data_IF_160059693543
#
_entry.id   IF_160059693543
#
_cell.length_a   1.000
_cell.length_b   1.000
_cell.length_c   1.000
_cell.angle_alpha   90.00
_cell.angle_beta   90.00
_cell.angle_gamma   90.00
#
_symmetry.space_group_name_H-M   'P 1'
#
loop_
_entity.id
_entity.type
_entity.pdbx_description
1 polymer ?
#
# COMPACT_ATOMS: atom_id res chain seq x y z
N UNK A 1 -0.38 -43.76 38.85
CA UNK A 1 -1.19 -42.16 38.81
C UNK A 1 -1.19 -40.80 37.62
N UNK A 2 -2.09 -41.41 36.42
CA UNK A 2 -1.73 -40.60 35.08
C UNK A 2 -3.03 -39.74 35.34
N UNK A 3 -2.73 -38.10 34.98
CA UNK A 3 -3.59 -37.22 34.78
C UNK A 3 -4.52 -37.63 33.51
N UNK A 4 -6.06 -37.50 33.84
CA UNK A 4 -6.49 -37.27 32.77
C UNK A 4 -6.66 -35.87 32.61
N UNK A 5 -6.58 -34.90 31.31
CA UNK A 5 -7.15 -33.74 30.87
C UNK A 5 -7.51 -33.79 29.88
N UNK A 6 -9.11 -33.68 29.60
CA UNK A 6 -10.13 -33.67 28.24
C UNK A 6 -9.81 -32.19 28.00
N UNK A 7 -10.33 -32.32 26.37
CA UNK A 7 -10.02 -31.18 25.25
C UNK A 7 -11.12 -30.31 25.53
N UNK A 8 -10.96 -28.57 25.42
CA UNK A 8 -11.67 -28.12 24.94
C UNK A 8 -11.20 -26.68 24.43
N UNK A 9 -11.06 -26.77 22.90
CA UNK A 9 -10.82 -25.58 22.01
C UNK A 9 -11.22 -24.44 21.69
N UNK A 10 -10.50 -23.40 22.35
CA UNK A 10 -11.01 -22.43 21.72
C UNK A 10 -10.13 -21.27 21.03
N UNK A 11 -10.08 -20.10 20.32
CA UNK A 11 -9.03 -19.37 20.41
C UNK A 11 -7.84 -19.18 19.61
N UNK A 12 -8.13 -19.59 18.10
CA UNK A 12 -6.59 -19.72 17.10
C UNK A 12 -6.82 -17.87 16.87
N UNK A 13 -6.54 -17.33 17.80
CA UNK A 13 -6.20 -16.14 16.91
C UNK A 13 -4.93 -16.15 16.84
N UNK A 14 -4.66 -16.24 15.21
CA UNK A 14 -3.04 -16.49 14.65
C UNK A 14 -2.74 -14.93 14.64
N UNK A 15 -1.93 -14.47 15.92
CA UNK A 15 -0.93 -13.11 16.00
C UNK A 15 -0.22 -13.17 15.09
N UNK A 16 -0.08 -12.41 14.02
CA UNK A 16 0.58 -12.24 12.89
C UNK A 16 1.51 -10.93 13.42
N UNK A 17 2.41 -10.96 13.38
CA UNK A 17 3.78 -10.25 14.21
C UNK A 17 4.02 -9.70 12.39
N UNK A 18 3.68 -8.47 11.97
CA UNK A 18 4.50 -7.28 10.89
C UNK A 18 5.78 -7.75 11.07
N UNK A 19 6.16 -8.86 9.90
CA UNK A 19 7.62 -8.51 9.01
C UNK A 19 8.77 -7.42 8.91
N UNK A 20 9.30 -7.06 10.23
CA UNK A 20 9.78 -5.70 9.74
C UNK A 20 10.72 -5.96 8.68
N UNK A 21 10.56 -5.75 7.63
CA UNK A 21 12.00 -5.28 6.92
C UNK A 21 12.49 -4.23 6.98
N UNK A 22 14.05 -4.17 8.02
CA UNK A 22 14.63 -3.07 7.55
C UNK A 22 14.28 -1.49 8.04
N UNK A 23 13.84 -1.08 8.80
CA UNK A 23 14.25 0.05 9.72
C UNK A 23 13.78 0.12 11.01
N UNK A 24 14.47 0.33 12.23
CA UNK A 24 14.18 0.14 13.02
C UNK A 24 13.80 1.88 13.40
N UNK A 25 12.25 2.03 13.59
CA UNK A 25 11.88 3.04 14.17
C UNK A 25 10.89 3.60 13.53
N UNK A 26 9.22 2.83 13.72
CA UNK A 26 8.08 3.38 13.09
C UNK A 26 7.19 2.10 12.98
N UNK A 27 6.62 1.94 14.62
CA UNK A 27 5.71 1.38 14.92
C UNK A 27 3.81 1.81 14.28
N UNK A 28 3.87 2.46 13.30
CA UNK A 28 2.49 3.00 12.65
C UNK A 28 3.05 2.64 10.61
N UNK A 29 1.70 2.59 10.39
CA UNK A 29 1.62 2.59 9.04
C UNK A 29 2.19 3.84 8.34
N UNK A 30 3.45 4.10 7.62
CA UNK A 30 3.36 6.05 7.19
C UNK A 30 1.83 6.56 5.71
N UNK A 31 2.19 7.13 5.92
CA UNK A 31 1.16 7.45 4.90
C UNK A 31 1.23 7.42 3.54
N UNK A 32 -0.36 6.99 3.03
CA UNK A 32 -0.83 5.98 1.62
C UNK A 32 -1.00 7.31 0.85
N UNK A 33 -0.49 6.50 -0.29
CA UNK A 33 -0.87 7.38 -1.58
C UNK A 33 -1.33 6.04 -2.53
N UNK A 34 -2.26 6.75 -3.78
CA UNK A 34 -3.10 5.98 -4.46
C UNK A 34 -3.71 6.33 -5.40
N UNK A 35 -3.03 5.69 -6.65
CA UNK A 35 -3.18 6.03 -7.91
C UNK A 35 -3.76 4.93 -9.05
N UNK A 36 -5.15 5.15 -8.85
CA UNK A 36 -5.74 4.14 -9.39
C UNK A 36 -6.08 4.46 -11.48
N UNK A 37 -6.01 3.60 -11.98
CA UNK A 37 -5.23 3.88 -13.54
C UNK A 37 -6.61 3.06 -14.47
N UNK A 38 -7.18 3.26 -15.61
CA UNK A 38 -7.59 1.92 -16.48
C UNK A 38 -5.73 2.28 -17.68
N UNK A 39 -5.55 0.73 -17.32
CA UNK A 39 -4.83 0.13 -18.19
C UNK A 39 -3.03 0.52 -17.41
N UNK A 40 -2.37 -0.81 -17.79
CA UNK A 40 -1.30 -0.97 -16.95
C UNK A 40 -0.37 0.09 -17.13
N UNK A 41 0.21 0.71 -18.81
CA UNK A 41 0.86 1.69 -18.89
C UNK A 41 1.02 2.98 -18.32
N UNK A 42 0.09 3.55 -18.32
CA UNK A 42 -0.35 4.58 -17.19
C UNK A 42 -0.19 4.30 -15.72
N UNK A 43 -0.20 3.57 -15.30
CA UNK A 43 -0.24 3.00 -13.78
C UNK A 43 1.64 3.34 -13.58
N UNK A 44 2.33 2.26 -14.68
CA UNK A 44 3.81 2.43 -14.64
C UNK A 44 3.96 3.95 -14.85
N UNK A 45 3.68 4.63 -15.53
CA UNK A 45 4.02 5.92 -15.68
C UNK A 45 3.91 7.11 -14.46
N UNK A 46 2.76 6.82 -13.53
CA UNK A 46 2.47 7.29 -12.51
C UNK A 46 3.08 6.54 -11.49
N UNK A 47 3.74 5.82 -11.42
CA UNK A 47 4.65 4.77 -10.41
C UNK A 47 6.32 5.79 -10.53
N UNK A 48 6.69 5.42 -11.62
CA UNK A 48 7.51 6.26 -11.96
C UNK A 48 7.82 8.50 -11.27
N UNK A 49 6.76 8.49 -12.08
CA UNK A 49 7.48 10.20 -11.89
C UNK A 49 6.36 10.38 -10.07
N UNK A 50 5.49 9.29 -9.60
CA UNK A 50 5.54 9.58 -8.57
C UNK A 50 6.69 9.40 -7.10
N UNK A 51 7.86 8.27 -7.97
CA UNK A 51 8.89 7.75 -7.09
C UNK A 51 10.20 8.56 -7.37
N UNK A 52 9.82 9.70 -8.30
CA UNK A 52 10.62 10.85 -8.53
C UNK A 52 10.82 12.14 -8.09
N UNK A 53 9.28 12.49 -7.81
CA UNK A 53 8.92 14.27 -7.46
C UNK A 53 8.91 13.87 -5.97
N UNK A 54 9.36 12.40 -4.91
CA UNK A 54 9.13 13.21 -3.80
C UNK A 54 10.03 11.97 -2.91
N UNK A 55 10.43 11.91 -1.83
CA UNK A 55 10.95 10.93 -0.96
C UNK A 55 10.07 9.69 -0.56
N UNK A 56 9.36 8.85 -1.11
CA UNK A 56 8.46 7.72 -1.27
C UNK A 56 8.62 6.37 -1.70
N UNK A 57 8.01 5.44 -0.81
CA UNK A 57 8.64 4.14 -1.68
C UNK A 57 7.49 3.39 -2.04
N UNK A 58 7.77 2.71 -2.90
CA UNK A 58 6.70 2.25 -3.72
C UNK A 58 6.07 0.49 -2.69
N UNK A 59 4.81 0.61 -2.54
CA UNK A 59 4.46 -0.31 -1.83
C UNK A 59 4.13 -1.86 -2.54
N UNK A 60 3.84 -1.37 -3.76
CA UNK A 60 3.17 -2.61 -4.61
C UNK A 60 2.25 -2.09 -5.94
N UNK A 61 1.65 -2.66 -5.86
CA UNK A 61 0.40 -2.35 -7.31
C UNK A 61 -0.68 -3.69 -7.33
N UNK A 62 -1.69 -3.33 -7.20
CA UNK A 62 -3.02 -4.44 -7.46
C UNK A 62 -3.86 -4.05 -8.78
N UNK A 63 -4.41 -5.00 -9.18
CA UNK A 63 -5.21 -5.49 -10.46
C UNK A 63 -6.31 -5.87 -10.47
N UNK A 64 -7.81 -5.44 -10.47
CA UNK A 64 -8.70 -5.73 -9.61
C UNK A 64 -9.48 -6.65 -10.89
N UNK A 65 -8.97 -6.20 -12.31
CA UNK A 65 -9.42 -6.81 -13.43
C UNK A 65 -10.33 -5.36 -14.20
N UNK A 66 -11.03 -5.65 -15.50
CA UNK A 66 -11.76 -4.32 -16.25
C UNK A 66 -10.41 -3.67 -16.74
N UNK A 67 -9.34 -3.92 -16.86
CA UNK A 67 -8.26 -3.18 -16.62
C UNK A 67 -7.55 -2.23 -15.89
N UNK A 68 -8.33 -2.15 -14.85
CA UNK A 68 -8.29 -1.27 -13.58
C UNK A 68 -7.11 -1.79 -13.00
N UNK A 69 -5.92 -0.50 -12.56
CA UNK A 69 -4.75 -1.16 -11.82
C UNK A 69 -4.53 0.32 -11.12
N UNK A 70 -4.38 0.08 -10.06
CA UNK A 70 -3.78 1.01 -8.52
C UNK A 70 -2.25 0.81 -8.05
N UNK A 71 -1.57 1.69 -7.87
CA UNK A 71 -0.69 1.77 -7.48
C UNK A 71 -0.40 2.73 -6.54
N UNK A 72 0.21 1.98 -5.52
CA UNK A 72 0.42 2.41 -3.99
C UNK A 72 2.34 2.83 -3.54
N UNK A 73 1.71 4.21 -3.26
CA UNK A 73 3.31 4.29 -1.90
C UNK A 73 3.04 4.97 -0.79
N UNK A 74 4.09 4.90 -0.31
CA UNK A 74 4.38 5.41 1.34
C UNK A 74 5.50 6.65 1.49
N UNK A 75 4.94 7.14 2.34
CA UNK A 75 5.96 7.99 3.08
C UNK A 75 5.62 9.06 3.86
N UNK A 76 6.02 10.13 4.22
CA UNK A 76 5.82 11.46 5.15
C UNK A 76 4.78 11.53 4.35
N UNK A 77 3.57 12.59 4.92
CA UNK A 77 2.75 13.05 4.26
C UNK A 77 2.85 14.04 3.33
N UNK A 78 3.67 14.80 3.84
CA UNK A 78 3.91 16.11 2.62
C UNK A 78 4.57 15.60 1.11
N UNK A 79 5.83 14.60 1.41
CA UNK A 79 5.82 13.59 0.33
C UNK A 79 5.22 13.08 -0.38
N UNK A 80 4.18 12.08 -0.09
CA UNK A 80 3.06 11.48 -0.33
C UNK A 80 2.16 12.20 -0.98
N UNK A 81 1.61 13.10 -0.68
CA UNK A 81 0.89 14.21 -1.55
C UNK A 81 1.30 14.53 -2.40
N UNK A 82 3.12 15.47 -2.44
CA UNK A 82 3.72 15.84 -3.92
C UNK A 82 3.79 14.59 -5.15
N UNK A 83 4.16 13.52 -4.00
CA UNK A 83 4.18 12.52 -5.42
C UNK A 83 2.74 12.22 -5.73
N UNK A 84 2.25 12.43 -5.56
CA UNK A 84 0.63 11.95 -5.80
C UNK A 84 0.23 13.24 -7.02
N UNK A 85 0.80 14.29 -6.60
CA UNK A 85 0.25 15.15 -7.54
C UNK A 85 1.27 14.99 -9.06
N UNK A 86 2.07 14.50 -8.75
CA UNK A 86 3.12 14.30 -10.34
C UNK A 86 2.72 13.05 -10.51
N UNK A 87 2.45 12.32 -9.73
CA UNK A 87 1.81 10.75 -10.12
C UNK A 87 0.57 11.16 -11.61
N UNK A 88 -0.46 12.30 -10.91
CA UNK A 88 -1.71 11.94 -11.49
C UNK A 88 -1.34 12.90 -12.82
N UNK A 89 -0.74 14.20 -12.79
CA UNK A 89 -0.37 14.30 -14.13
C UNK A 89 0.41 13.81 -14.97
N UNK A 90 1.04 12.86 -14.69
CA UNK A 90 1.56 12.07 -15.48
C UNK A 90 0.70 10.66 -16.34
N UNK A 91 0.33 10.33 -15.12
CA UNK A 91 -0.37 9.35 -15.60
C UNK A 91 -1.48 9.71 -16.86
N UNK A 92 -2.14 11.04 -16.37
CA UNK A 92 -3.11 11.65 -17.29
C UNK A 92 -3.17 12.03 -18.35
N UNK A 93 -1.66 12.24 -19.11
CA UNK A 93 -1.26 12.36 -20.27
C UNK A 93 -0.69 11.21 -21.15
N UNK A 94 -0.60 10.55 -20.47
CA UNK A 94 -0.84 8.58 -21.07
C UNK A 94 -1.80 7.53 -21.71
N UNK A 95 -2.47 8.16 -20.20
CA UNK A 95 -3.99 7.32 -20.60
C UNK A 95 -5.02 7.90 -19.50
N UNK A 96 -6.47 6.54 -19.16
CA UNK A 96 -7.21 7.16 -18.11
C UNK A 96 -7.00 7.16 -16.85
N UNK A 97 -6.73 8.30 -16.28
CA UNK A 97 -6.65 8.28 -14.21
C UNK A 97 -7.76 8.33 -14.17
N UNK A 98 -8.72 7.46 -13.22
CA UNK A 98 -9.74 6.74 -12.75
C UNK A 98 -9.81 7.38 -11.50
N UNK A 99 -8.94 7.26 -10.42
CA UNK A 99 -8.74 7.79 -9.08
C UNK A 99 -7.71 7.89 -8.40
N UNK A 100 -7.39 9.29 -7.54
CA UNK A 100 -6.22 9.72 -6.74
C UNK A 100 -6.69 9.27 -5.38
N UNK A 101 -5.88 9.16 -4.30
CA UNK A 101 -5.99 9.08 -2.63
C UNK A 101 -5.27 9.15 -1.98
N UNK A 102 -5.02 10.17 -1.00
CA UNK A 102 -3.79 10.02 0.10
C UNK A 102 -4.88 10.17 1.07
N UNK A 103 -4.32 8.80 1.94
CA UNK A 103 -4.60 8.60 2.93
C UNK A 103 -2.92 9.30 4.37
N UNK A 104 -3.27 10.76 5.06
CA UNK A 104 -2.41 10.70 5.50
C UNK A 104 -1.87 10.28 7.34
N UNK A 105 -2.87 9.19 7.52
CA UNK A 105 -2.35 8.24 8.78
C UNK A 105 -3.63 6.96 8.43
N UNK A 106 -3.15 5.94 7.81
CA UNK A 106 -3.48 4.75 7.48
C UNK A 106 -3.98 3.76 9.00
N UNK A 107 -5.02 3.54 9.44
CA UNK A 107 -4.92 2.33 10.37
C UNK A 107 -4.18 1.63 10.11
N UNK A 108 -3.85 0.85 11.32
CA UNK A 108 -2.78 -0.48 11.33
C UNK A 108 -3.17 -1.50 10.54
N UNK A 109 -4.43 -1.52 10.78
CA UNK A 109 -5.18 -3.20 9.93
C UNK A 109 -5.00 -2.99 8.49
N UNK A 110 -5.01 -1.59 8.18
CA UNK A 110 -4.92 -1.23 6.56
C UNK A 110 -4.20 -1.68 6.12
N UNK A 111 -2.79 -2.24 6.68
CA UNK A 111 -1.60 -3.17 6.26
C UNK A 111 -2.09 -4.27 5.79
N UNK A 112 -3.08 -4.94 6.61
CA UNK A 112 -3.08 -6.21 6.38
C UNK A 112 -3.85 -6.58 4.59
N UNK A 113 -4.54 -5.60 4.00
CA UNK A 113 -5.46 -5.87 2.74
C UNK A 113 -4.00 -5.06 1.76
N UNK A 114 -3.07 -4.05 2.05
CA UNK A 114 -2.72 -3.85 1.26
C UNK A 114 -1.35 -4.33 0.14
N UNK A 115 -1.32 -4.88 -1.03
CA UNK A 115 -0.26 -5.25 -1.23
C UNK A 115 1.18 -5.09 -0.98
N UNK A 116 2.29 -5.84 -0.27
CA UNK A 116 3.90 -5.64 -0.31
C UNK A 116 4.34 -6.27 -1.27
N UNK A 117 5.57 -5.55 -2.41
CA UNK A 117 6.27 -6.07 -3.16
C UNK A 117 7.13 -7.15 -2.44
N UNK A 118 6.69 -8.50 -3.16
CA UNK A 118 7.66 -9.48 -2.77
C UNK A 118 9.42 -9.26 -3.34
#
# INVERSE_FOLDING_TARGET
MAAVNTEAKTDNKVTFEPKSTGKAGKTGMQALGMIETRGLVASIEAADAMLKAAAVELVGTEKIGSGLVTVMVQGDVGAVKAATEAGQEAASRLGELVSVHVIPRPHTSVAQIIPFLK
#
